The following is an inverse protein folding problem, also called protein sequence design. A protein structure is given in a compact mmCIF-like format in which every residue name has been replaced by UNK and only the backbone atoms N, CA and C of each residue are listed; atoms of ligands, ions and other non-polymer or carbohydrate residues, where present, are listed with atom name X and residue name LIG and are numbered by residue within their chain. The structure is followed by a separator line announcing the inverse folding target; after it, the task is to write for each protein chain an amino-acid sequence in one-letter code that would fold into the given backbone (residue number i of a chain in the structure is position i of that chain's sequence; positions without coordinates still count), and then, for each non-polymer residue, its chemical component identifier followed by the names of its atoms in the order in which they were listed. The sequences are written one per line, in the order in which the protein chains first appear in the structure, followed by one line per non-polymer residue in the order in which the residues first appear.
data_IF_046671947686
#
_entry.id   IF_046671947686
#
_cell.length_a   1.000
_cell.length_b   1.000
_cell.length_c   1.000
_cell.angle_alpha   90.00
_cell.angle_beta   90.00
_cell.angle_gamma   90.00
#
_symmetry.space_group_name_H-M   'P 1'
#
loop_
_entity.id
_entity.type
_entity.pdbx_description
1 polymer ?
#
# COMPACT_ATOMS: atom_id res chain seq x y z
N UNK A 1 -9.06 12.12 -7.20
CA UNK A 1 -9.33 11.71 -5.86
C UNK A 1 -10.67 10.62 -6.25
N UNK A 2 -10.93 9.69 -6.09
CA UNK A 2 -12.03 9.22 -6.54
C UNK A 2 -12.40 8.49 -4.89
N UNK A 3 -13.77 9.07 -4.71
CA UNK A 3 -14.90 9.02 -3.80
C UNK A 3 -15.50 7.42 -3.56
N UNK A 4 -15.05 6.24 -3.14
CA UNK A 4 -15.53 5.23 -2.78
C UNK A 4 -16.58 4.94 -1.83
N UNK A 5 -18.12 4.21 -2.33
CA UNK A 5 -18.93 4.30 -1.59
C UNK A 5 -19.01 2.80 -0.60
N UNK A 6 -19.31 3.12 0.35
CA UNK A 6 -19.37 1.93 1.16
C UNK A 6 -20.43 0.40 0.59
N UNK A 7 -19.20 -0.51 0.40
CA UNK A 7 -19.93 -1.32 -0.42
C UNK A 7 -19.21 -1.91 -1.58
N UNK A 8 -18.62 -0.02 -2.28
CA UNK A 8 -17.98 -0.50 -3.81
C UNK A 8 -16.86 -1.63 -3.69
N UNK A 9 -16.35 -2.41 -3.73
CA UNK A 9 -14.87 -2.51 -4.91
C UNK A 9 -14.84 -1.98 -5.86
N UNK A 10 -13.21 -1.35 -5.98
CA UNK A 10 -12.96 -1.08 -7.28
C UNK A 10 -11.28 -1.60 -7.11
N UNK A 11 -10.91 -1.92 -8.06
CA UNK A 11 -9.62 -2.15 -8.04
C UNK A 11 -8.49 -1.30 -8.52
N UNK A 12 -7.69 -1.14 -7.86
CA UNK A 12 -6.50 0.09 -7.78
C UNK A 12 -5.77 -0.32 -8.15
N UNK A 13 -4.68 0.43 -9.79
CA UNK A 13 -3.27 0.31 -9.67
C UNK A 13 -2.10 0.94 -9.70
N UNK A 14 -1.11 0.63 -9.06
CA UNK A 14 -0.32 1.60 -8.07
C UNK A 14 1.25 1.50 -9.09
N UNK A 15 1.08 1.44 -10.71
CA UNK A 15 1.99 1.09 -11.82
C UNK A 15 2.85 2.39 -12.00
N UNK A 16 2.07 3.53 -11.52
CA UNK A 16 2.56 4.50 -11.51
C UNK A 16 3.22 5.04 -10.38
N UNK A 17 2.94 4.75 -9.11
CA UNK A 17 3.44 4.84 -8.01
C UNK A 17 4.65 4.43 -7.22
N UNK A 18 5.04 4.93 -6.41
CA UNK A 18 6.09 4.77 -5.71
C UNK A 18 6.19 4.36 -4.66
N UNK A 19 5.68 3.21 -3.93
CA UNK A 19 5.18 2.48 -2.97
C UNK A 19 6.31 2.50 -1.63
N UNK A 20 6.48 2.83 -0.87
CA UNK A 20 7.41 3.12 0.54
C UNK A 20 6.90 2.40 1.40
N UNK A 21 7.28 1.64 2.39
CA UNK A 21 6.86 1.30 3.52
C UNK A 21 7.02 2.27 4.55
N UNK A 22 5.88 2.52 5.61
CA UNK A 22 6.10 3.30 6.65
C UNK A 22 6.24 2.46 8.14
N UNK A 23 5.31 1.65 7.88
CA UNK A 23 4.91 0.63 9.03
C UNK A 23 4.51 -0.82 8.52
N UNK A 24 4.87 -1.60 9.34
CA UNK A 24 4.40 -3.41 9.20
C UNK A 24 3.59 -3.71 10.58
N UNK A 25 2.54 -4.70 10.74
CA UNK A 25 2.07 -5.24 12.42
C UNK A 25 1.57 -6.49 11.52
N UNK A 26 1.75 -7.35 12.52
CA UNK A 26 1.35 -8.58 12.25
C UNK A 26 0.40 -8.93 13.64
N UNK A 27 -0.68 -8.82 13.43
CA UNK A 27 -2.05 -9.79 14.42
C UNK A 27 -2.27 -11.03 14.03
N UNK A 28 -1.64 -12.07 15.12
CA UNK A 28 -2.39 -13.50 14.99
C UNK A 28 -1.55 -13.66 13.40
N UNK A 29 -2.54 -14.76 12.59
CA UNK A 29 -2.28 -14.66 11.20
C UNK A 29 -2.55 -13.57 10.08
N UNK A 30 -2.74 -12.15 10.38
CA UNK A 30 -2.75 -11.15 9.41
C UNK A 30 -1.57 -10.26 9.50
N UNK A 31 -1.17 -10.27 8.43
CA UNK A 31 -0.09 -9.51 8.08
C UNK A 31 -0.76 -8.06 7.58
N UNK A 32 -0.31 -6.86 7.95
CA UNK A 32 -0.45 -5.08 7.68
C UNK A 32 0.58 -4.83 7.25
N UNK A 33 0.66 -4.26 6.30
CA UNK A 33 1.69 -3.33 5.63
C UNK A 33 1.12 -1.49 5.31
N UNK A 34 1.77 -0.99 6.03
CA UNK A 34 1.32 0.79 5.36
C UNK A 34 2.22 1.07 4.83
N UNK A 35 1.61 1.30 3.69
CA UNK A 35 2.64 1.87 2.41
C UNK A 35 2.57 3.52 2.01
N UNK A 36 3.02 4.47 1.78
CA UNK A 36 3.29 5.30 0.89
C UNK A 36 3.18 5.81 -0.24
N UNK A 37 2.53 6.05 -0.64
CA UNK A 37 1.86 5.81 -2.27
C UNK A 37 2.24 7.34 -2.77
N UNK A 38 3.56 7.14 -3.83
CA UNK A 38 4.04 8.60 -3.91
C UNK A 38 3.98 8.21 -5.68
N UNK A 39 3.26 9.82 -6.31
CA UNK A 39 3.12 9.90 -7.59
C UNK A 39 4.78 10.07 -7.99
N UNK A 40 5.14 8.95 -8.87
CA UNK A 40 6.36 8.91 -9.95
C UNK A 40 5.79 10.11 -11.32
N UNK A 41 6.40 10.85 -11.49
CA UNK A 41 6.46 12.14 -12.32
C UNK A 41 6.93 11.73 -13.63
N UNK A 42 6.55 12.08 -14.80
CA UNK A 42 6.96 11.84 -16.21
C UNK A 42 8.69 11.75 -16.27
N UNK A 43 9.64 12.33 -15.60
CA UNK A 43 10.83 12.67 -15.41
C UNK A 43 11.63 11.43 -14.45
N UNK A 44 10.77 10.70 -13.81
CA UNK A 44 11.18 9.84 -12.92
C UNK A 44 11.12 10.22 -11.11
N UNK A 45 10.98 11.67 -10.96
CA UNK A 45 10.63 12.53 -9.79
C UNK A 45 9.98 11.65 -8.99
N UNK A 46 10.65 11.12 -7.75
CA UNK A 46 9.62 10.80 -6.71
C UNK A 46 8.85 12.13 -5.76
N UNK A 47 7.65 12.10 -6.00
CA UNK A 47 6.51 13.61 -5.29
C UNK A 47 6.62 13.20 -3.40
N UNK A 48 7.22 14.53 -3.15
CA UNK A 48 7.15 14.06 -1.47
C UNK A 48 5.68 13.97 -1.13
N UNK A 49 4.55 14.50 -1.61
CA UNK A 49 3.16 14.66 -1.64
C UNK A 49 3.08 13.26 -1.94
N UNK A 50 2.55 12.20 -0.94
CA UNK A 50 1.91 10.81 -0.90
C UNK A 50 1.19 10.37 0.30
N UNK A 51 0.14 9.85 -0.68
CA UNK A 51 -1.42 9.40 0.32
C UNK A 51 -0.61 7.97 1.15
N UNK A 52 -0.99 7.73 2.26
CA UNK A 52 -0.67 6.81 2.98
C UNK A 52 -2.14 5.42 2.88
N UNK A 53 -1.39 4.55 2.72
CA UNK A 53 -2.83 3.53 2.99
C UNK A 53 -2.59 1.84 3.87
N UNK A 54 -3.13 1.41 4.01
CA UNK A 54 -3.32 0.47 5.00
C UNK A 54 -3.81 -1.05 4.27
N UNK A 55 -2.70 -1.90 3.64
CA UNK A 55 -2.79 -3.15 3.01
C UNK A 55 -3.06 -4.49 4.29
N UNK A 56 -3.84 -5.05 3.93
CA UNK A 56 -3.75 -6.19 4.73
C UNK A 56 -3.48 -7.28 3.27
N UNK A 57 -2.05 -7.88 3.58
CA UNK A 57 -1.40 -9.10 3.02
C UNK A 57 -2.33 -10.42 2.80
N UNK A 58 -2.76 -11.24 2.46
CA UNK A 58 -2.93 -12.38 2.11
C UNK A 58 -2.14 -13.28 2.41
N UNK A 59 -1.61 -13.52 1.65
CA UNK A 59 0.24 -14.07 1.89
C UNK A 59 1.23 -13.49 2.50
N UNK A 60 1.63 -14.01 4.08
CA UNK A 60 2.45 -13.50 4.94
C UNK A 60 4.03 -13.95 3.80
N UNK A 61 4.91 -12.29 3.55
CA UNK A 61 5.64 -12.60 2.33
C UNK A 61 6.94 -13.21 3.40
N UNK A 62 7.68 -14.13 2.12
CA UNK A 62 9.02 -15.04 2.34
C UNK A 62 9.85 -14.36 3.05
N UNK A 63 10.33 -12.97 2.54
CA UNK A 63 11.20 -12.23 3.08
C UNK A 63 10.72 -11.00 4.21
N UNK A 64 11.47 -10.57 4.92
CA UNK A 64 11.36 -9.72 6.15
C UNK A 64 10.96 -8.06 5.04
N UNK A 65 9.91 -7.15 5.81
CA UNK A 65 9.44 -6.33 5.07
C UNK A 65 9.91 -5.23 5.93
N UNK A 66 10.85 -4.20 6.12
CA UNK A 66 10.71 -3.29 7.14
C UNK A 66 10.32 -1.76 7.01
N UNK A 67 10.27 -0.92 7.96
CA UNK A 67 9.88 1.02 7.19
C UNK A 67 11.16 1.11 6.51
N UNK A 68 10.39 1.84 5.66
CA UNK A 68 11.37 2.93 4.59
C UNK A 68 12.00 1.80 3.20
N UNK A 69 11.63 0.80 3.19
CA UNK A 69 12.51 0.07 2.57
C UNK A 69 10.87 -0.22 1.13
N UNK A 70 11.57 -0.29 -0.29
CA UNK A 70 10.59 0.06 -1.56
C UNK A 70 10.01 -1.41 -1.89
N UNK A 71 8.71 -1.16 -1.95
CA UNK A 71 7.70 -2.54 -2.17
C UNK A 71 7.13 -2.90 -3.38
N UNK A 72 6.30 -3.72 -4.01
CA UNK A 72 5.33 -3.79 -4.65
C UNK A 72 4.15 -4.69 -4.39
N UNK A 73 3.36 -4.31 -4.58
CA UNK A 73 1.85 -5.05 -3.96
C UNK A 73 1.43 -6.04 -5.32
N UNK A 74 1.68 -7.41 -4.87
CA UNK A 74 1.16 -8.64 -5.62
C UNK A 74 -0.12 -8.67 -6.19
N UNK A 75 -0.65 -8.68 -7.05
CA UNK A 75 -2.08 -9.24 -7.80
C UNK A 75 -2.98 -9.89 -7.06
N UNK A 76 -4.13 -10.23 -7.01
CA UNK A 76 -5.21 -8.85 -7.95
C UNK A 76 -5.24 -7.72 -6.96
N UNK A 77 -4.94 -6.69 -7.59
CA UNK A 77 -4.15 -5.54 -6.63
C UNK A 77 -5.85 -4.77 -6.14
N UNK A 78 -6.33 -4.84 -5.00
CA UNK A 78 -6.91 -3.83 -3.75
C UNK A 78 -8.24 -3.79 -4.12
N UNK A 79 -8.56 -4.73 -3.19
CA UNK A 79 -10.34 -4.38 -3.17
C UNK A 79 -10.30 -3.48 -1.53
N UNK A 80 -10.33 -1.97 -2.42
CA UNK A 80 -10.80 -1.08 -1.38
C UNK A 80 -11.92 -0.87 -0.64
N UNK A 81 -11.52 -0.47 0.90
CA UNK A 81 -12.60 -0.52 1.60
C UNK A 81 -12.31 1.24 2.50
N UNK A 82 -13.03 1.91 2.19
CA UNK A 82 -13.32 3.30 3.55
C UNK A 82 -13.64 2.57 5.03
N UNK A 83 -12.40 2.84 5.46
CA UNK A 83 -12.69 2.27 7.06
C UNK A 83 -12.98 4.20 7.85
N UNK A 84 -13.62 4.17 8.48
CA UNK A 84 -13.80 5.48 9.38
C UNK A 84 -13.39 5.18 10.59
N UNK A 85 -11.77 5.29 10.81
CA UNK A 85 -11.00 5.21 11.77
C UNK A 85 -11.90 6.33 13.49
N UNK A 86 -12.02 6.02 14.59
CA UNK A 86 -12.48 6.97 15.89
C UNK A 86 -12.00 8.33 15.56
N UNK A 87 -10.37 8.35 14.86
CA UNK A 87 -10.17 9.67 14.64
C UNK A 87 -10.38 9.98 13.40
N UNK A 88 -10.50 11.64 13.12
CA UNK A 88 -11.14 12.32 12.03
C UNK A 88 -10.76 12.26 10.47
N UNK A 89 -9.79 11.08 10.46
CA UNK A 89 -9.28 10.93 8.64
C UNK A 89 -9.50 9.49 8.42
N UNK A 90 -10.69 9.36 7.29
CA UNK A 90 -10.78 7.87 6.26
C UNK A 90 -9.68 7.33 5.89
N UNK A 91 -9.38 6.61 6.48
CA UNK A 91 -8.36 5.62 6.04
C UNK A 91 -8.81 4.61 4.72
N UNK A 92 -7.95 4.78 3.90
CA UNK A 92 -8.54 3.54 2.62
C UNK A 92 -7.30 2.59 3.08
N UNK A 93 -8.24 1.09 3.15
CA UNK A 93 -7.68 0.10 3.63
C UNK A 93 -7.92 -0.93 2.21
N UNK A 94 -7.07 -1.80 1.64
CA UNK A 94 -7.15 -2.36 0.55
C UNK A 94 -6.34 -4.03 1.25
N UNK A 95 -6.77 -4.54 0.36
CA UNK A 95 -6.35 -6.10 0.05
C UNK A 95 -5.55 -6.49 -0.86
N UNK A 96 -3.99 -7.30 -0.86
CA UNK A 96 -3.44 -7.48 -1.76
C UNK A 96 -3.00 -9.17 -1.48
N UNK A 97 -2.53 -9.69 -2.78
CA UNK A 97 -2.27 -11.06 -2.18
C UNK A 97 -1.19 -11.63 -1.70
N UNK A 98 0.06 -10.50 -1.62
CA UNK A 98 1.41 -10.46 -1.17
C UNK A 98 2.28 -8.76 -1.51
N UNK A 99 3.02 -8.71 -1.04
CA UNK A 99 3.98 -7.88 -1.01
C UNK A 99 5.19 -7.96 -1.12
N UNK A 100 6.10 -7.50 -2.07
CA UNK A 100 7.54 -8.07 -2.58
C UNK A 100 8.33 -6.67 -2.25
N UNK A 101 9.74 -7.21 -2.04
CA UNK A 101 10.99 -5.85 -1.88
C UNK A 101 11.20 -5.58 -3.01
N UNK A 102 10.97 -4.95 -3.79
CA UNK A 102 11.71 -4.18 -4.64
C UNK A 102 13.41 -3.92 -4.65
N UNK A 103 14.16 -4.70 -5.27
CA UNK A 103 15.54 -4.24 -4.88
C UNK A 103 15.92 -2.95 -5.14
N UNK A 104 17.12 -2.13 -4.01
CA UNK A 104 17.85 -1.71 -4.04
C UNK A 104 18.10 -1.07 -5.87
N UNK A 105 17.78 0.16 -5.91
CA UNK A 105 18.24 0.72 -7.09
C UNK A 105 19.74 1.07 -7.09
N UNK A 106 20.67 0.04 -7.31
CA UNK A 106 21.90 -0.02 -6.63
C UNK A 106 22.67 1.56 -7.91
N UNK A 107 22.51 2.33 -6.91
CA UNK A 107 23.73 3.46 -7.21
C UNK A 107 24.66 3.34 -7.83
#
# INVERSE_FOLDING_TARGET
MVMLRPGQTQRVYFDDQFLMVSAVKTVGKAYWVWVRAMPVGADGSITGAGAEIEVAVENTPEVEIVPGQRVELVEPYLRASEILTRRRDPVLRFHALGVRPVGQIAN
#
